data_IF_683360968427
#
_entry.id   IF_683360968427
#
_cell.length_a   1.000
_cell.length_b   1.000
_cell.length_c   1.000
_cell.angle_alpha   90.00
_cell.angle_beta   90.00
_cell.angle_gamma   90.00
#
_symmetry.space_group_name_H-M   'P 1'
#
loop_
_entity.id
_entity.type
_entity.pdbx_description
1 polymer ?
#
# COMPACT_ATOMS: atom_id res chain seq x y z
N UNK A 1 -18.42 2.02 -27.81
CA UNK A 1 -18.83 3.08 -26.76
C UNK A 1 -18.09 4.40 -26.83
N UNK A 2 -18.42 5.60 -27.52
CA UNK A 2 -17.49 6.58 -27.77
C UNK A 2 -16.98 7.35 -26.62
N UNK A 3 -16.06 8.20 -26.50
CA UNK A 3 -15.65 8.66 -25.37
C UNK A 3 -16.74 10.09 -25.21
N UNK A 4 -17.50 10.57 -26.22
CA UNK A 4 -18.74 11.29 -25.61
C UNK A 4 -19.67 10.68 -25.15
N UNK A 5 -20.03 9.57 -25.41
CA UNK A 5 -21.08 8.89 -24.86
C UNK A 5 -20.81 8.06 -23.00
N UNK A 6 -18.93 8.06 -23.01
CA UNK A 6 -19.11 7.22 -21.45
C UNK A 6 -19.33 8.67 -20.64
N UNK A 7 -18.62 10.17 -21.44
CA UNK A 7 -18.57 11.48 -20.89
C UNK A 7 -20.19 11.85 -20.77
N UNK A 8 -21.05 11.32 -21.06
CA UNK A 8 -22.97 11.54 -20.87
C UNK A 8 -22.95 10.85 -19.60
N UNK A 9 -22.42 10.02 -19.52
CA UNK A 9 -22.85 8.62 -17.96
C UNK A 9 -22.06 9.13 -17.19
N UNK A 10 -20.59 9.57 -17.05
CA UNK A 10 -19.67 9.70 -15.90
C UNK A 10 -20.39 10.10 -14.69
N UNK A 11 -20.00 9.56 -13.92
CA UNK A 11 -20.06 10.55 -12.26
C UNK A 11 -18.96 11.60 -12.31
N UNK A 12 -19.01 12.63 -11.50
CA UNK A 12 -18.05 13.00 -10.63
C UNK A 12 -16.86 12.10 -10.06
N UNK A 13 -17.53 11.17 -9.15
CA UNK A 13 -16.03 10.65 -8.69
C UNK A 13 -16.03 9.38 -9.20
N UNK A 14 -16.65 8.85 -10.64
CA UNK A 14 -16.09 7.82 -11.29
C UNK A 14 -15.34 8.50 -12.32
N UNK A 15 -15.27 10.15 -12.28
CA UNK A 15 -14.44 11.05 -13.91
C UNK A 15 -13.17 10.95 -12.74
N UNK A 16 -13.19 11.41 -11.54
CA UNK A 16 -11.91 11.57 -11.13
C UNK A 16 -10.91 10.42 -10.77
N UNK A 17 -11.89 8.93 -10.66
CA UNK A 17 -10.92 7.45 -10.53
C UNK A 17 -10.74 6.96 -11.72
N UNK A 18 -11.41 7.09 -12.60
CA UNK A 18 -11.55 6.65 -14.01
C UNK A 18 -11.04 7.28 -15.36
N UNK A 19 -10.62 8.41 -15.08
CA UNK A 19 -10.32 9.81 -16.20
C UNK A 19 -8.97 9.11 -17.73
N UNK A 20 -8.65 7.51 -17.19
CA UNK A 20 -8.23 7.15 -18.15
C UNK A 20 -8.79 5.77 -19.49
N UNK A 21 -10.40 6.17 -18.72
CA UNK A 21 -11.56 5.59 -19.98
C UNK A 21 -11.85 6.45 -20.65
N UNK A 22 -11.17 7.92 -20.52
CA UNK A 22 -11.75 8.38 -21.47
C UNK A 22 -11.13 8.13 -23.05
N UNK A 23 -9.58 8.11 -23.25
CA UNK A 23 -8.82 8.25 -23.61
C UNK A 23 -8.92 6.41 -24.57
N UNK A 24 -8.89 5.03 -23.61
CA UNK A 24 -10.13 3.94 -24.13
C UNK A 24 -11.03 4.30 -24.68
N UNK A 25 -11.81 4.70 -24.53
CA UNK A 25 -13.68 5.07 -25.59
C UNK A 25 -12.90 5.82 -26.51
N UNK A 26 -12.26 6.77 -26.65
CA UNK A 26 -11.82 7.79 -28.07
C UNK A 26 -11.08 6.59 -28.96
N UNK A 27 -9.63 5.77 -27.87
CA UNK A 27 -8.93 5.05 -29.32
C UNK A 27 -9.20 3.78 -29.36
N UNK A 28 -11.12 3.46 -29.18
CA UNK A 28 -11.71 2.13 -29.45
C UNK A 28 -11.67 1.97 -31.21
N UNK A 29 -12.01 2.84 -31.54
CA UNK A 29 -11.99 3.16 -33.01
C UNK A 29 -10.32 2.79 -34.03
N UNK A 30 -9.27 2.73 -32.78
CA UNK A 30 -7.84 2.38 -33.23
C UNK A 30 -7.37 0.88 -32.60
N UNK A 31 -8.17 -0.10 -32.89
CA UNK A 31 -7.80 -1.48 -31.28
C UNK A 31 -5.99 -1.51 -31.29
N UNK A 32 -5.32 -1.29 -32.70
CA UNK A 32 -3.70 -1.81 -32.55
C UNK A 32 -3.17 -0.98 -31.87
N UNK A 33 -3.73 0.54 -31.75
CA UNK A 33 -3.05 1.41 -31.43
C UNK A 33 -3.08 1.27 -30.21
N UNK A 34 -4.15 1.71 -29.71
CA UNK A 34 -4.98 0.95 -27.93
C UNK A 34 -3.73 -0.10 -26.91
N UNK A 35 -3.69 -0.87 -27.96
CA UNK A 35 -3.43 -2.23 -27.45
C UNK A 35 -1.71 -1.73 -27.69
N UNK A 36 -1.41 -0.80 -28.43
CA UNK A 36 0.29 -0.24 -27.91
C UNK A 36 0.39 0.37 -26.60
N UNK A 37 -0.28 1.21 -26.42
CA UNK A 37 -0.96 2.00 -24.94
C UNK A 37 -0.73 1.56 -24.00
N UNK A 38 -1.32 0.23 -24.00
CA UNK A 38 -1.75 -1.03 -23.09
C UNK A 38 -0.13 -1.77 -22.72
N UNK A 39 -0.01 -1.48 -24.04
CA UNK A 39 1.41 -2.24 -23.46
C UNK A 39 2.56 -1.05 -23.24
N UNK A 40 2.60 -0.03 -23.24
CA UNK A 40 3.46 0.91 -22.82
C UNK A 40 3.04 1.21 -20.88
N UNK A 41 2.17 0.87 -21.02
CA UNK A 41 1.21 0.92 -19.30
C UNK A 41 1.97 -0.17 -18.66
N UNK A 42 2.03 -1.53 -19.48
CA UNK A 42 2.13 -2.71 -18.81
C UNK A 42 3.67 -2.68 -18.36
N UNK A 43 4.32 -2.51 -19.72
CA UNK A 43 5.68 -2.36 -19.73
C UNK A 43 6.28 -1.09 -18.37
N UNK A 44 5.55 0.17 -18.19
CA UNK A 44 6.05 1.12 -17.44
C UNK A 44 6.37 0.19 -15.75
N UNK A 45 4.71 -0.16 -15.90
CA UNK A 45 4.82 -1.31 -14.35
C UNK A 45 5.97 -1.83 -14.37
N UNK A 46 6.17 -2.87 -15.40
CA UNK A 46 7.01 -3.77 -15.24
C UNK A 46 8.56 -3.61 -15.29
N UNK A 47 9.12 -2.40 -15.56
CA UNK A 47 9.99 -1.70 -15.40
C UNK A 47 10.26 -0.87 -14.09
N UNK A 48 9.13 -0.50 -13.46
CA UNK A 48 9.44 0.32 -12.14
C UNK A 48 9.16 -1.10 -11.59
N UNK A 49 8.61 -1.25 -11.47
CA UNK A 49 9.11 -3.00 -10.42
C UNK A 49 10.13 -3.74 -10.57
N UNK A 50 10.89 -4.22 -11.92
CA UNK A 50 12.01 -4.47 -12.18
C UNK A 50 12.89 -3.48 -11.17
N UNK A 51 13.42 -2.61 -11.37
CA UNK A 51 14.23 -1.13 -11.09
C UNK A 51 14.03 -1.43 -9.21
N UNK A 52 12.72 -1.51 -8.65
CA UNK A 52 12.69 -1.48 -7.21
C UNK A 52 13.06 -2.97 -6.94
N UNK A 53 12.89 -4.01 -7.30
CA UNK A 53 13.24 -5.50 -6.81
C UNK A 53 14.65 -5.76 -7.22
N UNK A 54 15.61 -5.17 -8.23
CA UNK A 54 16.88 -4.86 -8.40
C UNK A 54 17.27 -3.94 -7.33
N UNK A 55 16.77 -2.87 -7.07
CA UNK A 55 17.08 -1.91 -6.14
C UNK A 55 17.49 -2.31 -4.68
N UNK A 56 16.48 -3.00 -4.19
CA UNK A 56 16.50 -4.04 -2.58
C UNK A 56 17.38 -4.81 -3.02
N UNK A 57 17.50 -5.79 -4.05
CA UNK A 57 18.47 -6.41 -4.19
C UNK A 57 19.96 -6.21 -3.77
N UNK A 58 20.18 -5.30 -4.22
CA UNK A 58 21.34 -4.55 -3.91
C UNK A 58 21.49 -3.73 -2.53
N UNK A 59 20.03 -2.96 -2.14
CA UNK A 59 20.22 -2.37 -0.86
C UNK A 59 20.84 -3.68 0.11
N UNK A 60 20.18 -4.85 -0.47
CA UNK A 60 20.53 -5.82 1.03
C UNK A 60 21.76 -6.47 0.64
N UNK A 61 22.12 -6.87 -0.62
CA UNK A 61 23.85 -7.32 -0.91
C UNK A 61 24.41 -6.38 -0.47
N UNK A 62 24.20 -4.77 0.11
CA UNK A 62 25.32 -4.16 0.89
C UNK A 62 25.10 -4.12 2.23
N UNK A 63 23.85 -3.51 2.29
CA UNK A 63 23.61 -4.12 4.09
C UNK A 63 22.35 -4.97 4.35
N UNK A 64 22.78 -6.40 4.79
CA UNK A 64 21.97 -7.55 4.77
C UNK A 64 20.80 -7.32 6.14
N UNK A 65 21.37 -6.09 6.97
CA UNK A 65 20.13 -5.68 7.85
C UNK A 65 19.12 -4.91 7.68
N UNK A 66 18.99 -4.61 6.27
CA UNK A 66 17.75 -3.94 5.10
C UNK A 66 16.49 -4.98 4.94
N UNK A 67 16.84 -6.27 5.43
CA UNK A 67 16.10 -7.13 4.36
C UNK A 67 15.03 -7.40 5.12
N UNK A 68 14.52 -7.27 6.21
CA UNK A 68 13.61 -7.29 6.99
C UNK A 68 12.56 -6.13 6.92
N UNK A 69 13.36 -4.96 6.73
CA UNK A 69 12.58 -3.48 5.94
C UNK A 69 11.90 -3.74 4.80
N UNK A 70 13.10 -3.93 3.67
CA UNK A 70 12.90 -3.94 1.99
C UNK A 70 11.64 -5.20 1.57
N UNK A 71 12.27 -6.66 2.36
CA UNK A 71 11.19 -7.38 1.84
C UNK A 71 10.63 -8.08 3.00
N UNK A 72 9.44 -7.75 3.16
CA UNK A 72 8.20 -7.89 4.90
C UNK A 72 7.88 -9.28 4.35
N UNK A 73 8.38 -10.53 4.87
CA UNK A 73 7.96 -11.37 4.47
C UNK A 73 6.18 -11.65 4.76
N UNK A 74 5.36 -11.70 3.66
CA UNK A 74 4.05 -11.76 3.89
C UNK A 74 3.44 -12.43 5.25
N UNK A 75 3.83 -13.37 5.15
CA UNK A 75 3.56 -14.60 6.25
C UNK A 75 3.69 -14.00 7.44
N UNK A 76 4.78 -13.00 7.91
CA UNK A 76 4.80 -12.49 9.13
C UNK A 76 3.98 -11.71 9.62
N UNK A 77 3.48 -10.57 8.05
CA UNK A 77 2.83 -9.50 8.22
C UNK A 77 1.04 -10.34 8.66
N UNK A 78 0.75 -11.46 8.08
CA UNK A 78 -0.42 -11.92 8.11
C UNK A 78 -0.60 -12.64 9.89
N UNK A 79 0.94 -13.37 10.51
CA UNK A 79 0.84 -13.86 11.81
C UNK A 79 0.59 -12.34 12.77
N UNK A 80 0.98 -11.41 12.74
CA UNK A 80 0.87 -10.18 13.77
C UNK A 80 -0.36 -9.28 13.17
N UNK A 81 -1.12 -9.86 12.37
CA UNK A 81 -2.36 -9.01 12.54
C UNK A 81 -3.19 -10.19 12.92
N UNK A 82 -3.07 -11.27 13.03
CA UNK A 82 -3.85 -12.70 13.49
C UNK A 82 -3.49 -12.52 15.15
N UNK A 83 -2.32 -12.37 15.33
CA UNK A 83 -1.43 -11.98 16.56
C UNK A 83 -3.02 -10.70 17.59
N UNK A 84 -2.80 -9.61 16.45
CA UNK A 84 -3.20 -8.70 16.83
C UNK A 84 -4.90 -8.73 17.50
N UNK A 85 -5.78 -9.63 16.30
CA UNK A 85 -7.25 -10.32 16.24
C UNK A 85 -7.41 -10.88 17.63
N UNK A 86 -6.26 -11.89 17.97
CA UNK A 86 -6.22 -12.78 18.43
C UNK A 86 -6.33 -12.17 20.79
N UNK A 87 -5.72 -10.94 20.59
CA UNK A 87 -5.55 -10.43 21.49
C UNK A 87 -6.28 -9.30 21.51
N UNK A 88 -7.26 -8.78 20.47
CA UNK A 88 -8.89 -8.01 20.34
C UNK A 88 -9.88 -8.61 20.97
N UNK A 89 -9.99 -9.92 20.51
CA UNK A 89 -10.67 -10.55 20.88
C UNK A 89 -10.86 -11.74 22.41
N UNK A 90 -9.33 -11.61 22.98
CA UNK A 90 -9.33 -12.25 24.30
C UNK A 90 -9.94 -10.64 25.35
N UNK A 91 -9.38 -9.00 24.86
CA UNK A 91 -9.96 -8.25 25.30
C UNK A 91 -10.98 -8.13 25.84
N UNK A 92 -12.06 -8.14 24.28
CA UNK A 92 -13.54 -8.15 24.14
C UNK A 92 -13.77 -9.11 24.94
N UNK A 93 -13.75 -10.19 24.96
CA UNK A 93 -14.10 -11.38 26.28
C UNK A 93 -13.92 -10.90 27.57
N UNK A 94 -13.39 -10.15 28.12
CA UNK A 94 -13.08 -9.85 29.40
C UNK A 94 -13.99 -8.83 29.85
N UNK A 95 -13.96 -7.85 28.94
CA UNK A 95 -14.62 -6.02 28.67
C UNK A 95 -16.32 -6.43 28.25
N UNK A 96 -16.53 -7.19 27.91
CA UNK A 96 -17.98 -7.62 26.93
C UNK A 96 -19.05 -8.11 28.01
N UNK A 97 -18.21 -9.12 29.54
CA UNK A 97 -19.37 -9.38 30.90
C UNK A 97 -18.56 -8.54 31.67
N UNK A 98 -19.26 -8.29 32.36
CA UNK A 98 -18.92 -7.22 33.72
C UNK A 98 -19.22 -7.88 35.11
N UNK A 99 -20.31 -8.82 35.10
CA UNK A 99 -20.74 -9.39 36.25
C UNK A 99 -20.14 -10.76 36.84
N UNK A 100 -20.05 -11.65 35.64
CA UNK A 100 -19.33 -12.71 36.04
C UNK A 100 -18.76 -13.88 34.56
N UNK A 101 -17.52 -14.51 34.86
CA UNK A 101 -17.16 -14.72 33.35
C UNK A 101 -17.13 -16.42 33.78
N UNK A 102 -17.98 -17.33 32.82
CA UNK A 102 -18.10 -18.37 32.86
C UNK A 102 -16.59 -19.34 32.76
N UNK A 103 -16.37 -20.18 33.43
CA UNK A 103 -15.16 -21.38 33.34
C UNK A 103 -14.84 -21.72 31.50
N UNK A 104 -16.01 -21.52 31.07
CA UNK A 104 -15.55 -21.53 29.24
C UNK A 104 -15.04 -20.55 28.67
N UNK A 105 -15.80 -19.34 29.16
CA UNK A 105 -14.72 -17.51 28.50
C UNK A 105 -13.44 -17.82 28.71
N UNK A 106 -13.14 -17.80 30.03
CA UNK A 106 -11.88 -18.18 30.53
C UNK A 106 -10.78 -18.94 30.24
N UNK A 107 -11.54 -20.01 29.69
CA UNK A 107 -10.77 -20.94 28.98
C UNK A 107 -10.71 -20.20 27.41
N UNK A 108 -11.46 -19.83 26.86
CA UNK A 108 -11.83 -19.74 25.32
C UNK A 108 -10.43 -18.45 25.31
N UNK A 109 -10.22 -17.75 26.47
CA UNK A 109 -9.50 -16.31 26.60
C UNK A 109 -7.77 -16.69 26.98
N UNK A 110 -8.06 -17.54 27.42
CA UNK A 110 -6.66 -18.49 27.39
C UNK A 110 -6.00 -18.71 26.72
N UNK A 111 -7.29 -19.63 25.61
CA UNK A 111 -6.37 -19.91 24.27
C UNK A 111 -6.41 -19.31 23.35
N UNK A 112 -6.71 -18.37 23.48
CA UNK A 112 -6.38 -16.81 22.49
C UNK A 112 -5.43 -16.20 22.94
N UNK A 113 -4.73 -15.73 24.23
CA UNK A 113 -3.77 -15.62 24.51
C UNK A 113 -2.52 -16.16 24.43
N UNK A 114 -2.85 -18.00 24.46
CA UNK A 114 -1.72 -18.57 24.20
C UNK A 114 -1.61 -18.41 22.76
N UNK A 115 -2.50 -18.38 21.78
CA UNK A 115 -1.98 -18.40 20.27
C UNK A 115 -1.48 -17.02 19.87
N UNK A 116 -1.79 -15.73 20.60
CA UNK A 116 -1.18 -14.61 20.55
C UNK A 116 0.37 -14.88 20.89
N UNK A 117 0.48 -15.21 22.01
CA UNK A 117 2.01 -15.15 22.45
C UNK A 117 3.24 -16.55 21.37
N UNK A 118 2.28 -17.24 20.84
CA UNK A 118 2.91 -18.28 19.41
C UNK A 118 2.35 -17.51 18.40
N UNK A 119 1.95 -16.79 17.93
CA UNK A 119 1.82 -16.11 16.83
C UNK A 119 3.20 -15.07 16.93
N UNK A 120 3.62 -13.96 18.24
CA UNK A 120 3.94 -13.23 18.40
C UNK A 120 5.76 -13.85 18.47
N UNK A 121 5.71 -15.43 19.05
CA UNK A 121 6.80 -15.92 18.85
C UNK A 121 7.55 -16.37 17.69
N UNK A 122 6.67 -17.07 16.68
CA UNK A 122 7.12 -17.48 15.57
C UNK A 122 7.46 -15.76 14.64
N UNK A 123 6.88 -14.82 14.75
CA UNK A 123 7.07 -13.93 14.18
C UNK A 123 8.38 -12.73 14.81
N UNK A 124 8.90 -13.30 15.71
CA UNK A 124 9.71 -12.80 16.34
C UNK A 124 11.84 -13.56 15.71
N UNK A 125 10.98 -14.68 14.81
CA UNK A 125 12.48 -15.56 14.73
C UNK A 125 12.39 -15.51 12.93
N UNK A 126 14.20 -15.60 13.03
CA UNK A 126 14.82 -15.11 13.88
C UNK A 126 14.95 -14.17 13.92
N UNK A 127 15.05 -13.55 15.42
CA UNK A 127 15.45 -12.08 15.91
C UNK A 127 17.21 -12.56 15.92
N UNK A 128 17.79 -11.64 14.90
CA UNK A 128 19.35 -11.73 15.03
C UNK A 128 19.73 -10.06 15.16
N UNK A 129 21.17 -10.17 15.88
CA UNK A 129 21.47 -8.55 15.60
C UNK A 129 22.04 -8.33 14.29
N UNK A 130 21.87 -9.42 13.22
CA UNK A 130 22.11 -8.97 11.73
C UNK A 130 20.72 -8.44 11.22
N UNK A 131 19.61 -8.77 12.30
CA UNK A 131 18.17 -8.11 11.20
C UNK A 131 16.96 -7.70 12.79
N UNK A 132 17.27 -6.42 12.52
CA UNK A 132 17.10 -5.63 13.57
C UNK A 132 15.48 -5.37 13.84
N UNK A 133 14.48 -5.38 14.67
CA UNK A 133 13.36 -5.35 14.40
C UNK A 133 12.61 -4.04 13.87
N UNK A 134 11.79 -4.00 13.09
CA UNK A 134 11.23 -3.04 13.15
C UNK A 134 10.19 -2.39 13.99
N UNK A 135 10.19 -0.72 13.59
CA UNK A 135 9.56 -0.26 14.69
C UNK A 135 7.32 -0.31 14.91
N UNK A 136 7.11 -1.25 13.64
CA UNK A 136 6.03 -1.63 13.57
C UNK A 136 6.01 -2.86 14.57
N UNK A 137 7.03 -3.75 14.65
CA UNK A 137 7.38 -4.76 15.06
C UNK A 137 7.13 -4.80 16.74
N UNK A 138 7.75 -3.77 16.88
CA UNK A 138 8.01 -3.51 18.61
C UNK A 138 6.58 -2.96 19.02
N UNK A 139 6.21 -2.22 18.67
CA UNK A 139 4.89 -1.54 18.33
C UNK A 139 3.78 -2.70 18.86
N UNK A 140 3.93 -3.54 17.77
CA UNK A 140 2.63 -5.07 17.94
C UNK A 140 3.33 -5.79 18.58
N UNK A 141 4.20 -5.98 19.21
CA UNK A 141 4.67 -6.83 20.34
C UNK A 141 4.24 -6.08 21.29
N UNK A 142 4.73 -5.08 21.40
CA UNK A 142 4.08 -3.91 22.79
C UNK A 142 2.66 -3.46 23.30
N UNK A 143 1.64 -3.89 22.27
CA UNK A 143 0.28 -3.98 22.22
C UNK A 143 -0.35 -5.13 22.45
N UNK A 144 0.53 -6.78 22.52
CA UNK A 144 0.46 -7.75 22.34
C UNK A 144 0.48 -8.05 24.55
N UNK A 145 1.74 -7.30 24.30
CA UNK A 145 1.99 -7.16 26.19
C UNK A 145 0.99 -6.61 26.99
N UNK A 146 0.60 -5.54 26.09
CA UNK A 146 -0.64 -4.53 26.69
C UNK A 146 -1.86 -5.40 27.19
N UNK A 147 -2.38 -5.82 26.19
CA UNK A 147 -3.19 -7.18 26.18
C UNK A 147 -3.19 -7.59 27.40
N UNK A 148 -1.83 -8.92 26.80
CA UNK A 148 -1.80 -9.80 27.91
C UNK A 148 -1.79 -9.53 29.63
N UNK A 149 -0.49 -8.56 30.02
CA UNK A 149 -1.17 -7.87 30.91
C UNK A 149 -2.51 -7.50 31.59
N UNK A 150 -3.08 -6.78 31.24
CA UNK A 150 -4.43 -6.18 31.39
C UNK A 150 -5.01 -7.52 31.54
N UNK A 151 -5.47 -8.63 30.38
CA UNK A 151 -5.91 -9.67 31.00
C UNK A 151 -5.56 -10.68 32.70
N UNK A 152 -4.35 -10.57 32.17
CA UNK A 152 -3.76 -11.42 33.68
C UNK A 152 -4.37 -10.42 35.19
N UNK A 153 -4.29 -9.03 35.25
CA UNK A 153 -4.40 -8.14 35.82
C UNK A 153 -5.94 -8.51 36.29
N UNK A 154 -6.92 -8.47 35.29
CA UNK A 154 -8.33 -8.68 34.78
C UNK A 154 -8.52 -9.94 35.83
N UNK A 155 -8.02 -11.11 35.59
CA UNK A 155 -8.46 -12.59 36.02
C UNK A 155 -8.00 -12.35 37.72
N UNK A 156 -6.79 -11.93 38.17
CA UNK A 156 -6.13 -11.78 39.17
C UNK A 156 -7.42 -11.15 40.64
N UNK A 157 -8.13 -9.73 40.08
CA UNK A 157 -8.86 -9.08 40.51
C UNK A 157 -10.31 -10.00 40.96
N UNK A 158 -10.63 -11.25 39.70
CA UNK A 158 -11.54 -11.52 39.84
C UNK A 158 -11.49 -12.86 41.07
N UNK A 159 -10.41 -13.02 41.34
CA UNK A 159 -10.33 -13.85 42.49
C UNK A 159 -9.71 -15.65 41.82
N UNK A 160 -9.71 -15.46 41.00
CA UNK A 160 -9.40 -16.96 40.03
C UNK A 160 -7.87 -17.36 39.78
N UNK A 161 -7.28 -16.82 40.98
CA UNK A 161 -5.42 -16.97 40.68
C UNK A 161 -5.49 -18.51 40.78
N UNK A 162 -6.11 -19.21 41.16
CA UNK A 162 -6.03 -20.97 41.48
C UNK A 162 -6.24 -21.53 40.43
N UNK A 163 -7.11 -21.05 39.44
CA UNK A 163 -7.29 -21.51 37.89
C UNK A 163 -6.06 -21.81 36.91
N UNK A 164 -6.19 -23.25 37.08
CA UNK A 164 -4.99 -23.34 35.53
C UNK A 164 -4.87 -22.12 34.68
N UNK A 165 -5.62 -21.59 34.61
CA UNK A 165 -6.38 -20.97 32.98
C UNK A 165 -5.46 -19.15 33.45
N UNK A 166 -5.74 -19.38 34.62
CA UNK A 166 -4.89 -18.17 34.95
C UNK A 166 -3.15 -18.38 34.76
N UNK A 167 -3.16 -19.27 34.79
CA UNK A 167 -1.44 -19.53 35.28
C UNK A 167 -1.09 -19.44 33.53
N UNK A 168 -2.23 -20.44 32.70
CA UNK A 168 -2.31 -20.11 31.24
C UNK A 168 -1.90 -18.64 30.56
N UNK A 169 -2.89 -17.59 30.77
CA UNK A 169 -2.66 -16.39 30.33
C UNK A 169 -1.40 -15.57 30.87
N UNK A 170 -0.84 -15.66 32.41
CA UNK A 170 -0.29 -15.40 33.07
C UNK A 170 1.07 -15.46 32.43
N UNK A 171 1.48 -17.12 32.05
CA UNK A 171 2.41 -17.36 30.83
C UNK A 171 3.14 -16.34 29.87
N UNK A 172 1.35 -16.75 29.04
CA UNK A 172 1.40 -16.04 27.81
C UNK A 172 1.92 -14.85 28.03
N UNK A 173 1.09 -13.88 28.90
CA UNK A 173 1.55 -12.39 29.36
C UNK A 173 2.33 -12.01 28.92
N UNK A 174 3.14 -12.99 30.01
CA UNK A 174 4.94 -12.42 30.67
C UNK A 174 5.65 -12.94 29.33
N UNK A 175 5.20 -13.77 28.17
CA UNK A 175 5.92 -14.28 26.81
C UNK A 175 5.60 -13.23 25.77
N UNK A 176 5.10 -12.33 26.19
CA UNK A 176 4.79 -11.47 25.53
C UNK A 176 5.65 -9.97 25.57
N UNK A 177 5.51 -10.12 26.62
CA UNK A 177 6.63 -8.63 27.62
C UNK A 177 7.79 -9.00 27.14
N UNK A 178 8.59 -10.37 27.52
CA UNK A 178 9.71 -10.92 27.20
C UNK A 178 10.15 -10.23 26.06
N UNK A 179 8.80 -10.67 24.65
CA UNK A 179 9.43 -10.56 23.00
C UNK A 179 9.61 -9.04 22.97
N UNK A 180 8.62 -8.63 23.46
CA UNK A 180 8.50 -6.35 23.76
C UNK A 180 9.79 -6.22 23.74
N UNK A 181 10.29 -6.46 25.08
CA UNK A 181 11.48 -6.16 25.64
C UNK A 181 12.79 -6.36 24.85
N UNK A 182 12.94 -7.77 24.60
CA UNK A 182 13.89 -7.99 23.85
C UNK A 182 13.98 -7.09 22.24
N UNK A 183 12.87 -7.16 21.84
CA UNK A 183 12.48 -6.57 20.22
C UNK A 183 13.00 -4.88 20.57
N UNK A 184 12.73 -4.60 21.63
CA UNK A 184 13.25 -2.92 21.90
C UNK A 184 14.49 -2.94 22.33
N UNK A 185 14.96 -3.99 23.20
CA UNK A 185 16.47 -3.76 23.33
C UNK A 185 17.59 -4.11 22.12
N UNK A 186 17.12 -5.18 21.53
CA UNK A 186 17.89 -4.87 20.28
C UNK A 186 17.64 -4.01 19.14
N UNK A 187 16.27 -3.19 19.09
CA UNK A 187 16.39 -2.14 18.17
C UNK A 187 17.16 -1.15 18.78
N UNK A 188 16.98 -0.63 20.48
CA UNK A 188 17.65 -0.04 20.85
C UNK A 188 19.28 0.21 20.76
N UNK A 189 19.95 -1.37 20.65
CA UNK A 189 21.49 -1.28 20.45
C UNK A 189 22.23 -1.01 19.21
N UNK A 190 20.77 -0.30 18.07
CA UNK A 190 21.44 0.03 16.81
C UNK A 190 21.91 1.23 16.98
N UNK A 191 21.58 2.00 18.37
CA UNK A 191 21.72 3.37 18.48
C UNK A 191 21.10 4.95 17.46
N UNK A 192 21.33 5.96 17.64
CA UNK A 192 20.72 6.51 16.91
C UNK A 192 21.19 6.97 15.87
N UNK A 193 22.43 7.01 15.79
CA UNK A 193 23.25 6.84 14.14
C UNK A 193 22.80 6.04 13.34
N UNK A 194 22.77 4.85 13.63
CA UNK A 194 22.49 3.74 12.37
C UNK A 194 20.73 3.76 12.37
N UNK A 195 19.92 4.59 13.13
CA UNK A 195 18.43 4.66 12.96
C UNK A 195 18.12 6.00 11.93
N UNK A 196 18.92 7.07 12.29
CA UNK A 196 19.50 8.55 10.70
C UNK A 196 20.14 7.56 9.95
N UNK A 197 20.48 6.80 9.52
CA UNK A 197 21.68 6.19 8.29
C UNK A 197 20.28 5.45 7.75
N UNK A 198 19.36 4.56 8.43
CA UNK A 198 18.49 3.52 7.86
C UNK A 198 17.49 4.56 7.20
N UNK A 199 17.26 5.74 7.81
CA UNK A 199 16.12 6.49 7.62
C UNK A 199 16.79 7.67 6.19
N UNK A 200 18.04 8.15 6.30
CA UNK A 200 18.36 8.78 5.60
C UNK A 200 18.44 7.48 3.88
N UNK A 201 18.84 6.07 4.49
CA UNK A 201 18.97 5.82 3.09
C UNK A 201 17.40 5.47 2.46
N UNK A 202 16.56 5.54 3.09
CA UNK A 202 14.89 5.20 2.71
C UNK A 202 14.84 6.53 1.77
N UNK A 203 15.02 7.68 2.53
CA UNK A 203 14.71 9.39 2.08
C UNK A 203 14.72 9.26 0.73
N UNK A 204 16.48 9.04 0.67
CA UNK A 204 17.41 9.09 -0.84
C UNK A 204 16.86 8.07 -1.62
N UNK A 205 16.67 6.98 -1.08
CA UNK A 205 15.66 6.09 -2.22
C UNK A 205 14.67 6.43 -2.62
N UNK A 206 13.77 6.95 -2.14
CA UNK A 206 12.76 8.11 -2.27
C UNK A 206 12.87 8.89 -3.74
N UNK A 207 13.82 9.78 -3.49
CA UNK A 207 14.16 10.60 -4.56
C UNK A 207 14.75 10.59 -5.71
N UNK A 208 15.08 9.48 -5.58
CA UNK A 208 15.69 8.42 -6.72
C UNK A 208 14.77 7.85 -7.56
N UNK A 209 13.41 7.27 -6.79
CA UNK A 209 12.90 6.12 -7.36
C UNK A 209 11.77 7.67 -8.03
N UNK A 210 11.56 9.01 -7.78
CA UNK A 210 10.62 9.81 -8.29
C UNK A 210 11.49 10.02 -9.84
N UNK A 211 12.59 10.17 -9.56
CA UNK A 211 13.63 10.34 -11.10
C UNK A 211 13.40 9.43 -11.63
N UNK A 212 13.62 8.18 -11.46
CA UNK A 212 13.49 6.97 -12.40
C UNK A 212 12.13 6.78 -13.01
N UNK A 213 10.64 6.74 -12.16
CA UNK A 213 9.29 6.45 -12.75
C UNK A 213 9.60 8.02 -13.98
N UNK A 214 10.12 9.22 -13.61
CA UNK A 214 9.99 10.43 -14.31
C UNK A 214 10.60 9.75 -16.13
N UNK A 215 11.75 9.30 -15.61
CA UNK A 215 13.13 9.03 -16.89
C UNK A 215 12.02 7.73 -17.41
N UNK A 216 11.20 6.72 -17.20
CA UNK A 216 10.33 6.04 -17.89
C UNK A 216 9.00 6.07 -18.21
N UNK A 217 8.84 7.36 -17.69
CA UNK A 217 7.65 8.14 -18.05
C UNK A 217 7.65 8.66 -19.37
N UNK A 218 8.72 9.71 -18.98
CA UNK A 218 8.94 10.71 -20.37
C UNK A 218 9.77 9.49 -21.51
N UNK A 219 9.84 8.73 -21.26
CA UNK A 219 10.44 7.44 -22.31
C UNK A 219 9.49 6.84 -23.25
N UNK A 220 8.12 6.43 -22.48
CA UNK A 220 6.89 5.63 -23.53
C UNK A 220 5.98 6.78 -23.39
N UNK A 221 6.15 8.14 -23.05
CA UNK A 221 5.35 9.13 -23.76
C UNK A 221 5.88 9.59 -25.09
N UNK A 222 7.36 9.56 -25.28
CA UNK A 222 7.97 9.93 -26.83
C UNK A 222 7.30 8.71 -27.49
N UNK A 223 7.57 7.61 -27.51
CA UNK A 223 7.26 6.40 -27.71
C UNK A 223 5.47 6.74 -27.97
N UNK A 224 4.79 6.87 -27.38
CA UNK A 224 3.26 6.94 -27.25
C UNK A 224 3.17 8.28 -28.53
N UNK A 225 4.02 9.78 -28.11
CA UNK A 225 3.38 10.36 -29.56
C UNK A 225 4.02 10.04 -30.61
N UNK A 226 5.58 9.80 -30.66
CA UNK A 226 5.30 9.02 -32.10
C UNK A 226 4.90 7.82 -33.05
N UNK A 227 4.43 7.17 -32.02
CA UNK A 227 3.34 5.75 -32.62
C UNK A 227 2.28 6.74 -32.79
N UNK A 228 1.29 7.96 -32.14
CA UNK A 228 0.30 8.56 -32.66
C UNK A 228 0.37 9.39 -33.93
N UNK A 229 1.94 10.02 -33.96
CA UNK A 229 2.05 10.45 -35.22
C UNK A 229 1.58 9.91 -36.63
N UNK A 230 2.15 8.79 -36.25
CA UNK A 230 2.40 7.68 -37.27
C UNK A 230 0.63 7.22 -37.98
N UNK A 231 -0.20 7.35 -37.14
CA UNK A 231 -1.30 6.78 -37.12
C UNK A 231 -2.02 7.79 -38.31
N UNK A 232 -2.66 6.27 -39.22
CA UNK A 232 -3.42 7.62 -40.53
C UNK A 232 -4.16 8.58 -39.93
N UNK A 233 -4.29 9.52 -40.98
CA UNK A 233 -4.71 11.17 -40.39
C UNK A 233 -6.42 11.35 -40.42
N UNK A 234 -6.92 10.25 -40.83
CA UNK A 234 -8.05 10.06 -40.98
C UNK A 234 -8.97 9.69 -38.94
N UNK A 235 -7.74 8.55 -38.78
CA UNK A 235 -8.03 8.09 -37.77
C UNK A 235 -7.57 8.97 -36.40
N UNK A 236 -6.81 9.80 -36.71
CA UNK A 236 -6.32 11.16 -35.76
C UNK A 236 -7.21 11.62 -35.15
N UNK A 237 -7.89 11.78 -36.83
CA UNK A 237 -8.76 13.50 -36.70
C UNK A 237 -10.03 12.56 -36.07
N UNK A 238 -10.60 11.36 -36.21
CA UNK A 238 -11.66 10.71 -35.58
C UNK A 238 -11.31 10.63 -34.22
N UNK A 239 -10.33 10.63 -33.57
CA UNK A 239 -9.82 9.86 -32.08
C UNK A 239 -9.99 11.43 -31.62
N UNK A 240 -9.66 12.83 -32.03
CA UNK A 240 -9.31 14.47 -31.39
C UNK A 240 -11.13 14.50 -31.56
N UNK A 241 -11.91 14.40 -32.54
CA UNK A 241 -12.91 14.69 -32.97
C UNK A 241 -13.85 13.94 -31.76
N UNK A 242 -13.74 13.09 -31.24
CA UNK A 242 -14.63 12.46 -30.25
C UNK A 242 -14.00 12.63 -29.09
N UNK A 243 -12.39 13.15 -28.63
CA UNK A 243 -12.21 13.49 -27.43
C UNK A 243 -12.39 14.60 -26.62
N UNK A 244 -12.88 16.11 -28.32
CA UNK A 244 -13.44 17.68 -28.35
C UNK A 244 -14.71 16.69 -28.11
N UNK A 245 -15.63 16.26 -28.26
CA UNK A 245 -17.02 16.28 -28.18
C UNK A 245 -16.98 15.70 -27.08
N UNK A 246 -16.21 14.62 -26.17
CA UNK A 246 -16.55 14.71 -24.77
C UNK A 246 -16.18 15.48 -24.21
N UNK A 247 -14.82 16.39 -24.31
CA UNK A 247 -15.00 17.81 -23.84
C UNK A 247 -15.52 18.81 -23.75
N UNK A 248 -16.82 18.76 -24.36
CA UNK A 248 -17.69 19.76 -24.50
C UNK A 248 -18.77 18.97 -23.86
N UNK A 249 -18.51 17.99 -23.23
CA UNK A 249 -19.96 17.33 -22.62
C UNK A 249 -19.57 17.50 -20.93
N UNK A 250 -18.19 17.08 -20.76
CA UNK A 250 -17.80 17.16 -19.53
C UNK A 250 -17.45 19.34 -19.00
N UNK A 251 -17.70 19.84 -19.82
CA UNK A 251 -17.58 20.92 -19.73
C UNK A 251 -19.01 21.54 -19.23
N UNK A 252 -19.52 20.97 -19.93
CA UNK A 252 -20.84 21.12 -20.05
C UNK A 252 -21.53 20.54 -18.22
N UNK A 253 -21.14 19.48 -18.27
CA UNK A 253 -21.34 18.90 -17.21
C UNK A 253 -20.79 19.75 -15.83
N UNK A 254 -19.68 20.79 -15.99
CA UNK A 254 -19.15 21.37 -14.87
C UNK A 254 -18.23 20.22 -14.51
N UNK A 255 -17.79 19.50 -15.02
CA UNK A 255 -16.36 18.46 -14.58
C UNK A 255 -15.39 18.53 -15.28
N UNK A 256 -15.51 19.87 -16.26
CA UNK A 256 -14.04 20.70 -16.65
C UNK A 256 -14.88 21.90 -16.34
N UNK A 257 -13.56 23.18 -15.98
CA UNK A 257 -13.51 24.11 -16.44
C UNK A 257 -13.32 24.71 -17.98
N UNK A 258 -12.73 23.80 -18.78
CA UNK A 258 -13.20 24.06 -19.92
C UNK A 258 -13.05 22.77 -20.90
N UNK A 259 -13.36 22.69 -22.02
CA UNK A 259 -13.46 21.68 -22.97
C UNK A 259 -12.28 21.41 -23.51
N UNK A 260 -11.31 22.61 -23.69
CA UNK A 260 -10.24 22.39 -24.55
C UNK A 260 -9.10 21.59 -23.61
N UNK A 261 -9.46 21.55 -22.07
CA UNK A 261 -8.47 20.55 -21.52
C UNK A 261 -8.41 19.40 -22.24
N UNK A 262 -9.50 18.67 -22.44
CA UNK A 262 -9.33 17.16 -23.26
C UNK A 262 -8.75 17.03 -24.60
N UNK A 263 -8.32 18.08 -25.07
CA UNK A 263 -7.29 17.86 -26.21
C UNK A 263 -6.56 18.33 -26.42
N UNK A 264 -6.00 18.81 -24.99
CA UNK A 264 -4.20 19.09 -25.19
C UNK A 264 -3.03 17.98 -24.90
N UNK A 265 -3.58 17.02 -24.79
CA UNK A 265 -2.78 15.84 -24.40
C UNK A 265 -2.98 14.81 -25.32
N UNK A 266 -1.74 14.04 -25.88
CA UNK A 266 -2.20 13.38 -26.90
C UNK A 266 -2.85 12.05 -26.49
N UNK A 267 -3.37 11.31 -27.42
CA UNK A 267 -4.62 10.58 -26.84
C UNK A 267 -3.99 9.07 -26.40
N UNK A 268 -4.20 8.19 -25.33
CA UNK A 268 -3.61 7.59 -24.64
C UNK A 268 -2.62 7.95 -23.44
N UNK A 269 -2.29 9.12 -23.27
CA UNK A 269 -1.71 9.71 -21.98
C UNK A 269 -2.40 9.56 -20.74
N UNK A 270 -3.54 9.45 -20.86
CA UNK A 270 -4.29 9.19 -19.86
C UNK A 270 -4.10 7.56 -19.05
N UNK A 271 -3.99 7.08 -20.08
CA UNK A 271 -3.75 5.39 -19.52
C UNK A 271 -2.18 5.40 -18.82
N UNK A 272 -1.27 6.41 -19.65
CA UNK A 272 -0.11 5.92 -19.24
C UNK A 272 -0.41 6.76 -17.78
N UNK A 273 -0.64 7.76 -17.64
CA UNK A 273 -0.87 8.95 -16.28
C UNK A 273 -1.47 7.55 -14.98
N UNK A 274 -2.34 7.16 -15.37
CA UNK A 274 -3.04 6.00 -14.59
C UNK A 274 -1.88 4.81 -14.11
N UNK A 275 -1.19 4.83 -15.47
CA UNK A 275 0.24 3.21 -15.01
C UNK A 275 1.16 4.16 -14.16
N UNK A 276 1.13 5.60 -14.46
CA UNK A 276 2.43 5.75 -13.47
C UNK A 276 2.17 6.22 -12.36
N UNK A 277 0.71 6.48 -11.93
CA UNK A 277 0.02 6.76 -10.16
C UNK A 277 0.13 4.78 -9.87
N UNK A 278 -0.30 3.78 -11.09
CA UNK A 278 -0.01 2.94 -10.18
C UNK A 278 1.63 2.32 -9.94
N UNK A 279 2.68 2.38 -10.87
CA UNK A 279 3.62 2.37 -10.68
C UNK A 279 4.56 3.23 -9.41
N UNK A 280 4.12 4.23 -9.13
CA UNK A 280 4.67 5.58 -8.10
C UNK A 280 4.39 4.34 -6.76
N UNK A 281 2.95 3.86 -6.70
CA UNK A 281 2.67 3.28 -5.34
C UNK A 281 3.92 1.82 -5.64
N UNK A 282 4.12 1.12 -6.26
CA UNK A 282 5.10 0.12 -6.14
C UNK A 282 6.59 0.57 -5.71
N UNK A 283 6.81 2.07 -6.40
CA UNK A 283 8.38 1.88 -5.89
C UNK A 283 7.91 3.30 -4.54
N UNK A 284 6.67 2.90 -3.82
CA UNK A 284 6.48 3.39 -2.37
C UNK A 284 6.56 5.21 -2.30
N UNK A 285 6.22 5.70 -3.38
CA UNK A 285 5.86 7.26 -3.55
C UNK A 285 4.47 7.57 -3.50
N UNK A 286 4.85 8.78 -2.20
CA UNK A 286 3.39 9.14 -1.45
C UNK A 286 2.66 9.85 -2.53
N UNK A 287 3.50 10.83 -3.34
CA UNK A 287 2.75 11.92 -4.63
C UNK A 287 3.78 11.71 -5.39
N UNK A 288 3.35 11.03 -6.84
CA UNK A 288 3.47 11.55 -7.76
C UNK A 288 2.64 12.31 -8.92
N UNK A 289 3.48 13.65 -9.72
CA UNK A 289 2.59 14.85 -10.32
C UNK A 289 1.76 13.93 -11.70
N UNK A 290 0.46 14.16 -11.57
CA UNK A 290 -0.14 13.81 -12.89
C UNK A 290 0.71 14.47 -14.33
N UNK A 291 0.22 13.52 -14.98
CA UNK A 291 1.08 14.45 -16.69
C UNK A 291 0.28 14.86 -16.98
N UNK A 292 -1.39 14.82 -16.80
CA UNK A 292 -2.06 15.68 -17.22
C UNK A 292 -3.26 16.40 -16.10
N UNK A 293 -2.32 17.59 -15.32
CA UNK A 293 -2.74 18.13 -14.11
C UNK A 293 -4.01 18.44 -14.07
N UNK A 294 -3.94 18.95 -15.26
CA UNK A 294 -5.70 19.79 -15.57
C UNK A 294 -7.17 18.45 -15.17
N UNK A 295 -6.51 17.55 -15.65
CA UNK A 295 -7.36 16.48 -15.77
C UNK A 295 -8.07 15.83 -13.92
N UNK A 296 -6.40 15.88 -14.02
CA UNK A 296 -6.63 14.96 -12.58
C UNK A 296 -6.94 15.97 -11.32
N UNK A 297 -7.15 17.50 -12.00
CA UNK A 297 -7.93 18.66 -10.95
C UNK A 297 -9.25 18.39 -11.11
N UNK A 298 -9.88 18.09 -11.92
CA UNK A 298 -11.31 18.16 -12.47
C UNK A 298 -11.91 17.63 -11.52
N UNK A 299 -12.00 17.10 -10.23
CA UNK A 299 -12.76 15.89 -9.39
C UNK A 299 -12.89 16.48 -8.17
N UNK A 300 -12.19 17.61 -8.13
CA UNK A 300 -12.33 18.16 -6.49
C UNK A 300 -13.00 19.82 -6.49
N UNK A 301 -13.91 20.01 -7.59
CA UNK A 301 -15.06 21.36 -7.16
C UNK A 301 -16.09 20.78 -6.82
#
# INVERSE_FOLDING_TARGET
>A
MTAAAWAERVTATAFANRVDDLDRSALAVAPAYLDTVDRLDRDLYDAAKTYRDERRTSSIAADPRLTDALRPRAWRTVLRVASMLTAAATLALYFSRADVLPGSTIATAGVLMATTAALLLVTALPLTRRRPPTLASVVFSGLGALAGVAAAIVLARSGLSESGWFWVVAVSAATCVVIAVMQGIIRGTIGSAGRTELDGALEAESTDHAAVLTGLLHERVSVLEETYRSLPAALRSRVEGDLADAGQVLARRRLLSSAAVVSQHTPGMLILDAGARTASVVLGLRDFPSVVPELARGGRG
#
